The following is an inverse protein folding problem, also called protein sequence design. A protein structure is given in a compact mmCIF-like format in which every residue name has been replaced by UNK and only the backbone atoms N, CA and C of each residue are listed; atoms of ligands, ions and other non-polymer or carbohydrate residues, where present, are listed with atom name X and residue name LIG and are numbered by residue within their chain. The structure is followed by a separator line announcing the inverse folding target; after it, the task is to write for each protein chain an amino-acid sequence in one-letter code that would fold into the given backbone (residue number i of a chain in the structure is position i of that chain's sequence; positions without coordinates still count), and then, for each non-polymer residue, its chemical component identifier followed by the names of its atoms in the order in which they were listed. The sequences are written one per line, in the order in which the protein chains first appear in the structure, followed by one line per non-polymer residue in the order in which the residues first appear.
data_IF_524076846964
#
_entry.id   IF_524076846964
#
_cell.length_a   1.000
_cell.length_b   1.000
_cell.length_c   1.000
_cell.angle_alpha   90.00
_cell.angle_beta   90.00
_cell.angle_gamma   90.00
#
_symmetry.space_group_name_H-M   'P 1'
#
loop_
_entity.id
_entity.type
_entity.pdbx_description
1 polymer ?
#
# COMPACT_ATOMS: atom_id res chain seq x y z
N UNK A 1 -35.67 -87.29 13.28
CA UNK A 1 -34.60 -87.19 13.59
C UNK A 1 -33.47 -86.35 14.06
N UNK A 2 -32.69 -85.75 15.30
CA UNK A 2 -31.84 -84.50 15.32
C UNK A 2 -32.89 -83.33 15.10
N UNK A 3 -32.50 -82.23 16.25
CA UNK A 3 -31.66 -81.94 17.67
C UNK A 3 -30.43 -80.89 17.42
N UNK A 4 -30.75 -79.64 17.72
CA UNK A 4 -29.98 -78.46 17.85
C UNK A 4 -28.31 -78.76 18.14
N UNK A 5 -27.66 -77.93 17.73
CA UNK A 5 -27.06 -77.05 19.04
C UNK A 5 -27.51 -75.50 18.73
N UNK A 6 -26.96 -74.79 19.91
CA UNK A 6 -26.95 -73.37 20.22
C UNK A 6 -24.98 -72.74 19.83
N UNK A 7 -25.03 -71.63 19.42
CA UNK A 7 -24.03 -70.55 19.57
C UNK A 7 -24.58 -69.26 19.83
N UNK A 8 -24.46 -67.98 20.93
CA UNK A 8 -23.02 -68.02 21.81
C UNK A 8 -22.61 -66.77 21.64
N UNK A 9 -22.95 -66.15 21.98
CA UNK A 9 -22.32 -64.54 21.37
C UNK A 9 -21.12 -64.63 22.39
N UNK A 10 -20.30 -63.59 21.60
CA UNK A 10 -19.88 -62.32 22.88
C UNK A 10 -19.57 -60.90 21.74
N UNK A 11 -19.90 -60.14 22.55
CA UNK A 11 -19.42 -58.26 22.62
C UNK A 11 -19.16 -57.44 21.13
N UNK A 12 -19.29 -56.13 21.42
CA UNK A 12 -18.92 -55.51 20.10
C UNK A 12 -17.46 -55.06 20.81
N UNK A 13 -16.92 -54.90 19.41
CA UNK A 13 -15.30 -54.49 19.63
C UNK A 13 -15.55 -53.35 19.18
N UNK A 14 -15.00 -51.88 19.82
CA UNK A 14 -14.62 -50.67 19.86
C UNK A 14 -13.67 -50.77 19.13
N UNK A 15 -13.42 -49.34 18.11
CA UNK A 15 -12.39 -48.90 17.31
C UNK A 15 -13.09 -48.27 16.49
N UNK A 16 -13.45 -47.02 16.71
CA UNK A 16 -13.56 -46.12 15.59
C UNK A 16 -11.71 -45.48 15.50
N UNK A 17 -10.97 -45.97 14.80
CA UNK A 17 -10.12 -44.81 14.39
C UNK A 17 -10.13 -44.10 13.42
N UNK A 18 -10.58 -42.89 13.63
CA UNK A 18 -10.43 -41.73 12.68
C UNK A 18 -8.75 -41.80 12.70
N UNK A 19 -8.70 -41.97 11.14
CA UNK A 19 -7.51 -41.85 10.26
C UNK A 19 -7.19 -40.20 10.46
N UNK A 20 -6.12 -39.77 11.32
CA UNK A 20 -5.81 -38.59 10.83
C UNK A 20 -4.16 -37.95 10.64
N UNK A 21 -3.91 -39.14 9.42
CA UNK A 21 -2.22 -38.95 8.46
C UNK A 21 -3.04 -38.31 7.26
N UNK A 22 -3.70 -37.08 6.67
CA UNK A 22 -3.30 -36.97 5.55
C UNK A 22 -2.09 -36.68 4.89
N UNK A 23 -1.42 -37.24 4.31
CA UNK A 23 0.22 -37.09 3.81
C UNK A 23 0.06 -35.14 4.00
N UNK A 24 1.04 -34.51 4.67
CA UNK A 24 1.73 -33.39 4.77
C UNK A 24 2.97 -33.68 3.79
N UNK A 25 3.18 -34.75 3.29
CA UNK A 25 4.88 -35.23 2.84
C UNK A 25 5.17 -34.86 1.44
N UNK A 26 4.57 -33.12 1.66
CA UNK A 26 6.03 -32.36 0.63
C UNK A 26 6.29 -31.53 1.83
N UNK A 27 7.70 -31.45 0.70
CA UNK A 27 9.03 -31.30 1.83
C UNK A 27 8.64 -29.44 1.46
N UNK A 28 8.26 -28.86 1.97
CA UNK A 28 8.15 -27.14 2.08
C UNK A 28 9.04 -27.14 3.39
N UNK A 29 10.21 -26.83 3.45
CA UNK A 29 10.38 -26.11 4.70
C UNK A 29 10.03 -25.02 5.40
N UNK A 30 10.31 -25.53 6.62
CA UNK A 30 9.28 -24.65 8.22
C UNK A 30 9.81 -22.54 7.57
N UNK A 31 9.16 -22.19 7.21
CA UNK A 31 9.75 -21.03 7.02
C UNK A 31 10.23 -20.26 8.47
N UNK A 32 11.56 -19.63 8.65
CA UNK A 32 12.28 -19.40 9.88
C UNK A 32 11.01 -18.61 10.69
N UNK A 33 11.16 -18.82 12.27
CA UNK A 33 11.12 -17.95 13.02
C UNK A 33 11.32 -16.95 13.26
N UNK A 34 12.47 -16.29 12.59
CA UNK A 34 12.86 -14.99 12.89
C UNK A 34 12.91 -14.26 10.96
N UNK A 35 11.86 -13.85 10.66
CA UNK A 35 11.71 -13.10 9.44
C UNK A 35 11.41 -14.32 8.16
N UNK A 36 10.50 -13.86 6.92
CA UNK A 36 10.95 -14.97 6.23
C UNK A 36 12.12 -14.80 5.64
N UNK A 37 12.85 -16.21 4.42
CA UNK A 37 13.73 -15.92 4.08
C UNK A 37 14.16 -14.74 3.53
N UNK A 38 15.83 -14.11 3.72
CA UNK A 38 16.18 -13.64 3.29
C UNK A 38 15.29 -12.99 1.36
N UNK A 39 15.07 -12.03 1.27
CA UNK A 39 14.56 -11.63 0.07
C UNK A 39 16.22 -11.58 -0.50
N UNK A 40 16.36 -12.76 -1.22
CA UNK A 40 17.75 -13.18 -1.87
C UNK A 40 18.47 -12.09 -2.04
N UNK A 41 19.47 -12.64 -1.20
CA UNK A 41 20.49 -11.68 -1.07
C UNK A 41 21.60 -11.80 -2.75
N UNK A 42 21.11 -11.80 -3.48
CA UNK A 42 21.39 -11.69 -5.08
C UNK A 42 20.22 -10.39 -5.30
N UNK A 43 21.11 -9.48 -5.17
CA UNK A 43 21.12 -7.83 -6.07
C UNK A 43 20.64 -8.25 -7.23
N UNK A 44 19.05 -8.43 -7.72
CA UNK A 44 19.04 -8.32 -8.90
C UNK A 44 19.85 -7.36 -10.23
N UNK A 45 21.10 -7.16 -9.70
CA UNK A 45 21.90 -6.39 -10.42
C UNK A 45 22.83 -7.45 -11.02
N UNK A 46 21.96 -7.95 -12.54
CA UNK A 46 22.80 -8.76 -13.50
C UNK A 46 23.38 -7.66 -14.11
N UNK A 47 24.59 -7.20 -14.69
CA UNK A 47 25.10 -6.86 -15.68
C UNK A 47 24.13 -6.56 -16.89
N UNK A 48 23.39 -5.84 -17.35
CA UNK A 48 22.47 -5.93 -18.51
C UNK A 48 21.45 -5.16 -18.72
N UNK A 49 20.63 -4.91 -17.65
CA UNK A 49 19.19 -4.54 -17.43
C UNK A 49 19.36 -2.62 -17.08
N UNK A 50 18.60 -2.20 -18.15
CA UNK A 50 18.44 -1.17 -17.86
C UNK A 50 16.96 -0.57 -17.09
N UNK A 51 17.93 -0.25 -15.72
CA UNK A 51 16.86 -0.09 -14.11
C UNK A 51 16.14 1.45 -14.13
N UNK A 52 16.49 2.11 -15.71
CA UNK A 52 16.33 3.43 -15.12
C UNK A 52 14.25 3.36 -15.95
N UNK A 53 14.17 2.61 -16.21
CA UNK A 53 12.60 1.99 -16.58
C UNK A 53 11.15 2.24 -15.79
N UNK A 54 10.18 3.55 -15.56
CA UNK A 54 9.59 3.65 -15.26
C UNK A 54 9.05 2.38 -15.67
N UNK A 55 7.79 1.65 -14.69
CA UNK A 55 6.82 0.56 -14.37
C UNK A 55 5.84 0.66 -15.41
N UNK A 56 5.82 -0.27 -16.47
CA UNK A 56 4.79 -0.06 -17.88
C UNK A 56 2.81 0.34 -16.38
N UNK A 57 2.59 1.51 -17.39
CA UNK A 57 1.23 2.03 -16.96
C UNK A 57 0.48 2.35 -18.31
N UNK A 58 -1.24 2.65 -18.12
CA UNK A 58 -2.42 2.30 -18.67
C UNK A 58 -2.54 3.79 -18.45
N UNK A 59 -2.83 4.94 -19.15
CA UNK A 59 -3.23 6.28 -19.14
C UNK A 59 -4.95 6.01 -18.32
N UNK A 60 -5.63 6.70 -17.66
CA UNK A 60 -6.77 7.08 -17.17
C UNK A 60 -7.61 7.64 -17.85
N UNK A 61 -8.56 7.18 -19.11
CA UNK A 61 -9.66 8.08 -19.41
C UNK A 61 -10.56 8.86 -18.53
N UNK A 62 -10.29 10.04 -19.05
CA UNK A 62 -11.06 11.25 -18.01
C UNK A 62 -12.83 10.56 -18.19
N UNK A 63 -13.52 10.59 -17.45
CA UNK A 63 -15.12 10.05 -18.36
C UNK A 63 -15.71 11.31 -18.90
N UNK A 64 -15.47 11.29 -20.49
CA UNK A 64 -16.68 12.45 -20.70
C UNK A 64 -17.74 12.23 -20.32
N UNK A 65 -18.76 13.43 -19.84
CA UNK A 65 -20.15 13.53 -19.55
C UNK A 65 -21.30 12.33 -20.58
N UNK A 66 -21.01 10.98 -19.91
CA UNK A 66 -21.94 9.94 -20.54
C UNK A 66 -21.20 8.81 -20.77
N UNK A 67 -21.14 7.93 -19.58
CA UNK A 67 -21.56 6.65 -19.87
C UNK A 67 -22.16 5.85 -18.69
N UNK A 68 -23.56 5.81 -18.96
CA UNK A 68 -24.40 5.51 -17.84
C UNK A 68 -24.22 3.85 -18.28
N UNK A 69 -24.09 2.64 -16.91
CA UNK A 69 -23.87 1.67 -17.31
C UNK A 69 -23.56 0.79 -16.50
N UNK A 70 -22.48 0.74 -15.31
CA UNK A 70 -22.35 -0.34 -14.22
C UNK A 70 -22.47 0.06 -12.74
N UNK A 71 -22.90 -0.35 -11.94
CA UNK A 71 -22.78 0.44 -10.48
C UNK A 71 -21.74 1.30 -10.05
N UNK A 72 -22.27 2.40 -9.43
CA UNK A 72 -21.19 3.46 -9.47
C UNK A 72 -21.16 3.07 -7.67
N UNK A 73 -19.41 3.36 -7.50
CA UNK A 73 -19.10 3.20 -6.54
C UNK A 73 -19.53 4.08 -5.26
N UNK A 74 -19.75 3.66 -4.36
CA UNK A 74 -20.56 4.00 -3.66
C UNK A 74 -19.90 5.33 -2.86
N UNK A 75 -19.78 6.78 -3.69
CA UNK A 75 -18.85 7.62 -2.78
C UNK A 75 -19.29 8.06 -1.49
N UNK A 76 -18.29 9.11 -0.79
CA UNK A 76 -18.50 9.79 0.57
C UNK A 76 -19.18 11.16 -0.29
N UNK A 77 -20.48 11.64 0.27
CA UNK A 77 -20.69 12.92 -0.06
C UNK A 77 -20.05 13.89 0.46
N UNK A 78 -19.56 13.41 1.77
CA UNK A 78 -17.80 14.57 2.33
C UNK A 78 -17.09 13.59 2.76
N UNK A 79 -15.54 14.13 2.42
CA UNK A 79 -14.37 13.75 2.73
C UNK A 79 -14.39 13.50 4.14
N UNK A 80 -14.27 12.39 5.07
CA UNK A 80 -13.57 12.49 5.93
C UNK A 80 -12.19 13.69 6.13
N UNK A 81 -12.50 13.74 7.97
CA UNK A 81 -11.27 14.15 8.09
C UNK A 81 -10.26 13.61 8.90
N UNK A 82 -8.92 14.03 8.44
CA UNK A 82 -7.38 13.36 9.09
C UNK A 82 -7.01 14.32 9.22
N UNK A 83 -5.65 13.48 10.44
CA UNK A 83 -4.78 14.72 10.79
C UNK A 83 -3.68 13.11 11.51
N UNK A 84 -2.06 13.90 10.50
CA UNK A 84 -0.95 13.34 10.99
C UNK A 84 -0.58 13.25 12.05
N UNK A 85 -0.89 12.25 12.90
CA UNK A 85 -0.18 12.64 14.37
C UNK A 85 1.35 12.36 14.31
N UNK A 86 2.00 11.37 13.84
CA UNK A 86 3.84 11.37 14.37
C UNK A 86 4.49 11.02 12.59
N UNK A 87 5.33 11.38 12.53
CA UNK A 87 6.23 10.73 11.60
C UNK A 87 7.59 10.23 12.21
N UNK A 88 7.92 9.11 11.34
CA UNK A 88 9.00 8.24 11.86
C UNK A 88 10.02 7.99 10.46
N UNK A 89 11.30 8.37 10.51
CA UNK A 89 12.00 7.54 9.54
C UNK A 89 12.11 6.13 9.42
N UNK A 90 11.90 5.16 9.15
CA UNK A 90 12.18 3.68 9.35
C UNK A 90 13.26 3.30 8.48
N UNK A 91 14.40 2.73 9.22
CA UNK A 91 15.83 2.37 8.52
C UNK A 91 15.19 1.28 7.74
N UNK A 92 15.80 0.94 6.23
CA UNK A 92 15.18 -0.22 4.98
C UNK A 92 16.52 -0.95 5.51
N UNK A 93 16.51 -2.26 5.22
CA UNK A 93 17.76 -3.65 4.75
C UNK A 93 18.47 -2.77 3.79
N UNK A 94 18.03 -2.00 2.51
CA UNK A 94 18.48 -1.88 1.44
C UNK A 94 18.97 -0.45 1.36
N UNK A 95 18.91 0.38 2.52
CA UNK A 95 19.01 1.32 2.59
C UNK A 95 18.49 2.75 1.96
N UNK A 96 17.21 2.18 1.56
CA UNK A 96 16.71 3.43 1.33
C UNK A 96 15.65 4.19 2.17
N UNK A 97 15.21 5.22 2.20
CA UNK A 97 14.57 6.05 2.83
C UNK A 97 13.36 6.22 2.96
N UNK A 98 12.62 5.74 3.79
CA UNK A 98 10.81 5.32 4.21
C UNK A 98 10.80 6.30 5.39
N UNK A 99 9.51 6.85 5.41
CA UNK A 99 8.59 7.18 6.56
C UNK A 99 7.70 6.99 6.93
N UNK A 100 7.23 6.22 8.15
CA UNK A 100 5.84 6.33 8.41
C UNK A 100 4.80 7.64 8.84
N UNK A 101 3.85 7.85 8.65
CA UNK A 101 2.99 8.58 9.00
C UNK A 101 1.79 7.91 9.71
N UNK A 102 1.63 8.79 10.89
CA UNK A 102 0.23 8.32 11.64
C UNK A 102 -0.68 9.14 11.47
N UNK A 103 -1.70 8.32 10.83
CA UNK A 103 -2.83 9.12 10.94
C UNK A 103 -4.23 8.95 11.91
N UNK A 104 -5.04 9.70 12.68
CA UNK A 104 -6.25 9.90 12.93
C UNK A 104 -7.28 10.21 11.99
N UNK A 105 -8.21 9.88 11.88
CA UNK A 105 -9.52 10.29 11.46
C UNK A 105 -10.87 10.42 12.17
N UNK A 106 -12.08 10.98 11.93
CA UNK A 106 -13.00 11.15 12.61
C UNK A 106 -14.40 10.08 11.78
N UNK A 107 -14.09 9.20 11.52
CA UNK A 107 -14.73 8.21 11.06
C UNK A 107 -14.95 6.60 11.76
N UNK A 108 -13.46 6.63 12.02
CA UNK A 108 -13.25 5.39 13.18
C UNK A 108 -12.26 5.84 14.02
N UNK A 109 -11.69 4.75 15.03
CA UNK A 109 -11.02 5.07 16.01
C UNK A 109 -9.62 4.24 15.88
N UNK A 110 -9.42 3.78 14.12
CA UNK A 110 -8.58 3.09 13.87
C UNK A 110 -7.36 3.91 13.60
N UNK A 111 -6.38 4.29 13.70
CA UNK A 111 -4.84 4.54 13.20
C UNK A 111 -4.24 3.88 12.07
N UNK A 112 -4.63 4.88 10.92
CA UNK A 112 -4.11 4.51 9.18
C UNK A 112 -2.72 4.77 9.36
N UNK A 113 -1.85 4.20 8.27
CA UNK A 113 -0.81 4.37 7.90
C UNK A 113 -0.72 5.05 6.56
N UNK A 114 0.50 6.17 6.38
CA UNK A 114 0.93 6.38 5.18
C UNK A 114 2.40 5.74 5.50
N UNK A 115 2.68 5.04 4.45
CA UNK A 115 4.40 4.67 3.75
C UNK A 115 4.91 5.18 2.50
N UNK A 116 5.71 6.46 3.48
CA UNK A 116 6.09 7.40 2.18
C UNK A 116 7.45 6.46 1.89
N UNK A 117 8.03 6.87 0.62
CA UNK A 117 8.88 6.51 0.07
C UNK A 117 9.94 7.50 -0.84
N UNK A 118 11.39 8.20 -0.04
CA UNK A 118 11.65 9.08 -0.55
C UNK A 118 11.38 10.55 0.93
N UNK A 119 12.28 11.77 0.73
CA UNK A 119 11.80 12.86 1.72
C UNK A 119 10.96 13.78 1.06
N UNK A 120 10.42 13.74 -0.38
CA UNK A 120 9.54 14.37 -1.42
C UNK A 120 8.28 14.69 -0.70
N UNK A 121 7.51 13.76 0.25
CA UNK A 121 6.22 13.78 0.19
C UNK A 121 5.99 14.04 1.70
N UNK A 122 5.36 15.06 2.04
CA UNK A 122 4.71 15.42 3.38
C UNK A 122 3.63 15.74 3.57
N UNK A 123 3.15 15.60 4.64
CA UNK A 123 2.14 15.97 5.71
C UNK A 123 1.67 17.29 5.74
N UNK A 124 0.76 18.07 5.36
CA UNK A 124 0.57 19.17 6.11
C UNK A 124 -0.23 19.22 6.99
N UNK A 125 -1.09 18.13 7.95
CA UNK A 125 -1.45 18.44 8.97
C UNK A 125 0.16 18.17 9.70
N UNK A 126 0.74 17.28 9.85
CA UNK A 126 2.28 17.36 10.23
C UNK A 126 2.90 18.57 10.69
N UNK A 127 2.87 19.45 9.47
CA UNK A 127 3.85 20.50 9.53
C UNK A 127 3.13 21.66 9.78
N UNK A 128 1.87 21.64 9.92
CA UNK A 128 1.17 22.48 10.57
C UNK A 128 1.76 22.71 12.68
N UNK A 129 2.05 24.44 12.85
CA UNK A 129 1.90 24.45 13.98
C UNK A 129 0.75 24.09 15.38
N UNK A 130 1.53 23.67 16.22
CA UNK A 130 0.24 23.62 16.94
C UNK A 130 0.12 23.73 18.24
N UNK A 131 -0.89 24.86 18.74
CA UNK A 131 -1.25 25.81 19.95
C UNK A 131 -0.54 25.27 21.03
N UNK A 132 0.87 26.15 21.37
CA UNK A 132 1.40 25.91 22.73
C UNK A 132 2.36 24.56 22.51
N UNK A 133 2.96 24.17 20.96
CA UNK A 133 3.55 23.12 20.72
C UNK A 133 5.53 23.95 21.41
N UNK A 134 6.10 23.33 21.51
CA UNK A 134 7.56 23.82 21.54
C UNK A 134 8.19 22.96 20.31
N UNK A 135 9.37 23.53 20.20
CA UNK A 135 10.35 23.01 19.16
C UNK A 135 10.41 21.89 19.18
N UNK A 136 10.64 21.13 20.36
CA UNK A 136 10.96 19.87 21.00
C UNK A 136 9.69 19.07 20.69
N UNK A 137 8.39 19.50 21.36
CA UNK A 137 7.00 18.44 20.80
C UNK A 137 7.39 18.42 19.46
N UNK A 138 7.51 19.54 18.30
CA UNK A 138 7.08 19.32 16.99
C UNK A 138 8.12 18.78 16.54
N UNK A 139 9.37 18.07 17.00
CA UNK A 139 10.79 17.21 16.41
C UNK A 139 10.36 15.65 17.05
N UNK A 140 9.90 16.15 18.36
CA UNK A 140 9.24 14.72 18.83
C UNK A 140 8.11 13.90 17.80
N UNK A 141 7.06 14.86 17.52
CA UNK A 141 5.94 14.62 16.46
C UNK A 141 6.55 14.09 15.37
N UNK A 142 7.79 14.37 14.95
CA UNK A 142 8.40 14.06 13.54
C UNK A 142 8.08 15.32 12.31
N UNK A 143 7.65 16.47 12.65
CA UNK A 143 7.65 17.39 12.24
C UNK A 143 8.89 18.53 12.06
N UNK A 144 10.01 17.72 11.07
CA UNK A 144 10.93 18.44 10.66
C UNK A 144 11.58 18.11 9.29
N UNK A 145 12.55 19.26 8.81
CA UNK A 145 13.31 18.97 7.94
C UNK A 145 15.08 18.50 8.09
N UNK A 146 15.38 17.39 6.85
CA UNK A 146 16.75 17.07 6.90
C UNK A 146 16.62 15.80 8.09
N UNK A 147 17.74 15.41 8.29
CA UNK A 147 18.30 15.02 9.74
C UNK A 147 18.82 15.01 11.18
N UNK A 148 17.41 14.37 11.79
CA UNK A 148 17.97 14.83 12.98
C UNK A 148 19.11 14.13 13.66
N UNK A 149 19.76 14.77 14.80
CA UNK A 149 21.21 14.40 15.23
C UNK A 149 20.99 15.33 16.64
N UNK A 150 21.53 14.47 17.77
CA UNK A 150 21.73 14.42 18.91
C UNK A 150 22.08 16.42 19.56
N UNK A 151 21.53 16.78 19.97
CA UNK A 151 21.36 18.46 20.51
C UNK A 151 21.43 19.08 19.36
N UNK A 152 20.28 18.85 18.43
CA UNK A 152 19.50 19.12 17.39
C UNK A 152 18.48 20.46 18.13
N UNK A 153 18.51 21.47 18.53
CA UNK A 153 17.41 22.70 18.64
C UNK A 153 16.18 23.15 17.46
N UNK A 154 16.62 22.86 16.59
CA UNK A 154 15.47 23.99 15.70
C UNK A 154 15.06 22.34 14.55
N UNK A 155 13.71 22.87 14.50
CA UNK A 155 12.87 21.29 13.39
C UNK A 155 12.97 21.71 12.12
N UNK A 156 13.35 23.27 11.99
CA UNK A 156 13.65 23.58 10.47
C UNK A 156 14.94 23.67 10.02
N UNK A 157 15.50 23.13 8.37
CA UNK A 157 17.72 23.12 8.34
C UNK A 157 17.45 25.02 8.43
N UNK A 158 16.70 25.56 7.48
CA UNK A 158 16.92 27.16 7.62
C UNK A 158 16.95 27.72 8.46
N UNK A 159 16.25 27.84 9.63
CA UNK A 159 16.42 28.20 10.71
C UNK A 159 18.21 27.68 11.45
N UNK A 160 18.42 26.32 11.10
CA UNK A 160 19.71 25.78 11.90
C UNK A 160 20.80 26.65 11.08
N UNK A 161 20.90 26.55 9.68
CA UNK A 161 21.82 27.66 8.77
C UNK A 161 22.01 29.39 8.93
N UNK A 162 20.73 29.66 9.66
CA UNK A 162 20.36 31.17 10.14
C UNK A 162 21.38 31.66 11.36
N UNK A 163 21.60 30.16 12.66
CA UNK A 163 21.91 30.27 13.64
C UNK A 163 23.58 30.03 13.24
N UNK A 164 24.09 29.09 12.74
CA UNK A 164 25.31 28.91 12.35
C UNK A 164 25.89 29.95 11.58
N UNK A 165 25.13 30.86 10.91
CA UNK A 165 25.89 32.51 10.46
C UNK A 165 25.76 32.10 8.58
N UNK A 166 25.45 31.05 8.30
CA UNK A 166 25.47 30.86 6.91
C UNK A 166 24.52 31.50 5.84
N UNK A 167 24.93 32.05 5.75
CA UNK A 167 23.99 33.48 4.40
C UNK A 167 23.54 32.52 3.22
N UNK A 168 22.54 32.92 2.68
CA UNK A 168 21.61 32.21 1.17
C UNK A 168 22.88 32.83 0.22
N UNK A 169 24.02 31.96 0.11
CA UNK A 169 23.94 32.52 -2.09
C UNK A 169 22.71 32.76 -2.69
N UNK A 170 22.75 33.94 -3.21
CA UNK A 170 22.09 34.70 -4.36
C UNK A 170 21.42 34.15 -5.48
N UNK A 171 21.77 32.72 -5.75
CA UNK A 171 21.79 32.33 -6.86
C UNK A 171 20.93 30.59 -6.95
N UNK A 172 19.62 30.62 -6.26
CA UNK A 172 18.07 29.76 -6.39
C UNK A 172 17.05 30.67 -6.58
N UNK A 173 16.35 31.01 -7.69
CA UNK A 173 15.29 31.61 -7.57
C UNK A 173 14.36 30.66 -7.59
N UNK A 174 14.16 30.36 -6.22
CA UNK A 174 12.64 29.75 -5.76
C UNK A 174 12.54 31.17 -4.53
N UNK A 175 11.04 31.41 -5.17
CA UNK A 175 10.80 32.74 -3.80
C UNK A 175 10.62 31.71 -2.54
N UNK A 176 10.58 32.71 -1.49
CA UNK A 176 9.86 32.39 -0.39
C UNK A 176 8.61 32.17 -0.06
N UNK A 177 7.82 31.34 -0.49
CA UNK A 177 6.50 30.95 0.08
C UNK A 177 5.90 31.13 1.93
N UNK A 178 5.63 32.60 1.88
CA UNK A 178 5.22 32.90 3.25
C UNK A 178 3.76 32.30 3.20
N UNK A 179 3.26 31.74 4.23
CA UNK A 179 2.30 31.15 4.31
C UNK A 179 1.16 32.38 4.56
N UNK A 180 0.68 33.28 3.51
CA UNK A 180 -0.49 34.08 3.88
C UNK A 180 -1.58 33.55 3.06
N UNK A 181 -2.73 33.11 3.34
CA UNK A 181 -4.50 33.07 3.23
C UNK A 181 -5.04 31.57 2.52
N UNK A 182 -5.72 31.54 3.64
CA UNK A 182 -6.43 29.74 2.59
C UNK A 182 -6.64 29.91 1.23
N UNK A 183 -6.28 29.92 0.41
CA UNK A 183 -6.58 29.58 -1.07
C UNK A 183 -6.62 28.08 -1.23
N UNK A 184 -7.91 27.87 -2.11
CA UNK A 184 -8.20 26.65 -2.07
C UNK A 184 -7.14 25.26 -3.29
N UNK A 185 -5.95 26.24 -2.69
CA UNK A 185 -4.93 25.47 -3.68
C UNK A 185 -4.13 23.98 -2.84
N UNK A 186 -4.80 23.28 -3.62
CA UNK A 186 -3.94 21.90 -3.05
C UNK A 186 -2.43 21.42 -3.65
N UNK A 187 -1.55 22.87 -3.89
CA UNK A 187 -0.38 22.83 -4.61
C UNK A 187 0.76 22.73 -3.59
N UNK A 188 0.27 21.97 -2.47
CA UNK A 188 1.79 21.60 -1.34
C UNK A 188 1.81 20.53 -1.63
N UNK A 189 2.57 19.90 -2.97
CA UNK A 189 3.22 19.00 -3.20
C UNK A 189 4.64 19.64 -3.05
N UNK A 190 5.95 19.15 -2.09
CA UNK A 190 6.97 19.37 -2.53
C UNK A 190 7.25 18.28 -3.28
N UNK A 191 6.83 17.64 -4.05
CA UNK A 191 7.18 16.39 -4.87
C UNK A 191 7.85 17.15 -5.96
N UNK A 192 9.26 16.70 -6.30
CA UNK A 192 9.76 16.89 -7.91
C UNK A 192 9.10 17.04 -8.97
N UNK A 193 8.84 18.06 -9.83
CA UNK A 193 8.21 17.65 -11.37
C UNK A 193 8.75 16.81 -12.22
N UNK A 194 10.16 17.06 -12.18
CA UNK A 194 10.94 16.15 -12.98
C UNK A 194 10.58 14.91 -12.92
N UNK A 195 10.18 14.15 -11.39
CA UNK A 195 10.06 12.56 -11.11
C UNK A 195 8.50 12.43 -11.59
N UNK A 196 7.71 13.57 -11.78
CA UNK A 196 6.47 12.78 -13.14
C UNK A 196 5.35 12.88 -11.71
N UNK A 197 4.28 12.53 -12.06
CA UNK A 197 3.12 11.82 -11.39
C UNK A 197 3.77 11.09 -10.41
N UNK A 198 3.02 10.97 -8.83
CA UNK A 198 4.05 10.04 -7.87
C UNK A 198 3.26 8.84 -7.96
N UNK A 199 4.37 7.72 -7.60
CA UNK A 199 3.15 6.28 -7.51
C UNK A 199 3.08 6.17 -6.36
N UNK A 200 1.67 5.89 -6.28
CA UNK A 200 0.55 5.90 -4.77
C UNK A 200 -0.32 4.40 -5.02
N UNK A 201 -0.32 3.74 -3.98
CA UNK A 201 -0.90 2.36 -3.53
C UNK A 201 -2.24 2.35 -2.52
N UNK A 202 -3.04 2.53 -2.79
CA UNK A 202 -4.27 2.17 -1.68
C UNK A 202 -3.79 1.04 -1.35
N UNK A 203 -3.46 0.30 0.19
CA UNK A 203 -3.22 -1.27 0.43
C UNK A 203 -4.52 -1.26 1.45
N UNK A 204 -4.87 -2.39 1.93
CA UNK A 204 -6.14 -2.82 2.72
C UNK A 204 -5.32 -3.61 3.22
N UNK A 205 -5.51 -3.71 4.88
CA UNK A 205 -4.66 -4.31 5.57
C UNK A 205 -4.96 -6.18 5.36
N UNK A 206 -4.12 -6.83 5.38
CA UNK A 206 -4.34 -8.42 5.42
C UNK A 206 -3.62 -8.87 6.00
N UNK A 207 -3.43 -9.02 7.37
CA UNK A 207 -2.82 -9.83 8.37
C UNK A 207 -2.00 -10.93 8.12
N UNK A 208 -2.90 -11.75 7.31
CA UNK A 208 -2.57 -13.14 6.84
C UNK A 208 -1.90 -13.11 5.60
N UNK A 209 -1.99 -12.52 4.49
CA UNK A 209 -1.14 -12.16 3.74
C UNK A 209 0.52 -11.49 3.73
N UNK A 210 0.10 -11.03 4.78
CA UNK A 210 1.00 -9.73 4.95
C UNK A 210 2.58 -10.27 6.35
N UNK A 211 1.62 -10.96 7.14
CA UNK A 211 2.39 -10.87 8.48
C UNK A 211 2.52 -12.69 8.29
N UNK A 212 1.62 -13.46 8.51
CA UNK A 212 1.71 -14.81 8.33
C UNK A 212 2.32 -15.56 7.12
N UNK A 213 2.37 -15.34 6.24
CA UNK A 213 2.69 -15.65 4.76
C UNK A 213 1.84 -16.37 3.88
N UNK A 214 0.75 -16.22 4.14
CA UNK A 214 -0.67 -16.72 3.57
C UNK A 214 -0.75 -16.80 1.87
N UNK A 215 -0.45 -18.34 1.71
CA UNK A 215 -0.58 -18.98 0.06
C UNK A 215 -2.00 -18.18 -0.23
N UNK A 216 -3.11 -17.94 0.73
CA UNK A 216 -4.73 -17.86 0.08
C UNK A 216 -4.82 -16.59 -0.38
N UNK A 217 -3.84 -15.83 -0.38
CA UNK A 217 -4.41 -14.23 -1.26
C UNK A 217 -2.62 -13.70 -1.51
N UNK A 218 -2.51 -12.91 -2.58
CA UNK A 218 -1.59 -12.15 -3.05
C UNK A 218 -1.38 -10.96 -2.74
N UNK A 219 -1.70 -10.85 -1.28
CA UNK A 219 -2.03 -9.26 -0.57
C UNK A 219 -0.44 -9.25 -0.20
N UNK A 220 0.41 -10.36 0.16
CA UNK A 220 1.09 -9.99 0.76
C UNK A 220 3.06 -9.10 -0.10
N UNK A 221 2.52 -9.64 -1.41
CA UNK A 221 3.15 -9.78 -2.63
C UNK A 221 2.75 -8.40 -3.38
N UNK A 222 1.43 -8.06 -3.47
CA UNK A 222 0.93 -6.81 -3.62
C UNK A 222 1.77 -5.96 -2.69
N UNK A 223 2.10 -5.44 -1.39
CA UNK A 223 2.32 -5.12 -0.73
C UNK A 223 4.16 -4.89 -0.91
N UNK A 224 4.97 -5.82 -1.17
CA UNK A 224 6.18 -5.92 -1.14
C UNK A 224 6.55 -5.60 -2.80
N UNK A 225 5.64 -6.03 -3.34
CA UNK A 225 5.86 -4.92 -4.82
C UNK A 225 5.94 -3.68 -4.98
N UNK A 226 4.69 -3.38 -4.37
CA UNK A 226 4.51 -1.81 -4.30
C UNK A 226 5.79 -1.41 -3.61
N UNK A 227 6.09 -1.68 -2.29
CA UNK A 227 7.44 -1.09 -2.01
C UNK A 227 8.67 -1.04 -2.79
N UNK A 228 8.66 -2.64 -3.66
CA UNK A 228 10.21 -1.94 -4.43
C UNK A 228 9.86 -0.98 -5.61
N UNK A 229 8.96 -0.73 -6.39
CA UNK A 229 8.03 0.10 -7.19
C UNK A 229 8.61 1.41 -6.58
N UNK A 230 8.53 1.82 -5.39
CA UNK A 230 8.93 3.15 -5.06
C UNK A 230 10.14 3.41 -4.58
N UNK A 231 10.70 2.42 -4.40
CA UNK A 231 11.90 2.40 -4.04
C UNK A 231 12.85 2.02 -5.50
N UNK A 232 13.02 2.10 -6.00
CA UNK A 232 14.19 2.07 -8.03
C UNK A 232 14.23 3.29 -7.50
N UNK A 233 15.88 3.16 -7.78
CA UNK A 233 16.06 4.29 -8.04
C UNK A 233 15.42 5.61 -9.05
N UNK A 234 15.62 6.78 -8.95
CA UNK A 234 14.76 7.75 -9.85
C UNK A 234 15.43 7.19 -11.25
N UNK A 235 14.53 7.70 -12.09
CA UNK A 235 15.09 7.70 -13.30
C UNK A 235 16.10 8.63 -13.84
N UNK A 236 17.33 8.65 -14.63
CA UNK A 236 18.12 9.32 -14.64
C UNK A 236 17.33 10.16 -15.55
N UNK A 237 17.44 11.36 -16.08
CA UNK A 237 16.86 12.12 -17.29
C UNK A 237 17.27 11.67 -18.18
N UNK A 238 16.32 10.56 -19.19
CA UNK A 238 17.00 9.91 -20.31
C UNK A 238 16.45 10.82 -21.41
N UNK A 239 16.00 12.22 -21.66
CA UNK A 239 16.12 12.52 -22.58
C UNK A 239 15.49 14.38 -22.54
N UNK A 240 16.80 14.75 -22.78
CA UNK A 240 17.32 16.45 -23.25
C UNK A 240 18.17 16.38 -23.80
N UNK A 241 18.73 16.44 -25.30
CA UNK A 241 19.49 16.83 -25.89
C UNK A 241 20.61 17.98 -24.92
N UNK A 242 21.64 18.10 -24.82
CA UNK A 242 22.57 18.49 -24.51
C UNK A 242 22.06 20.25 -23.94
N UNK A 243 21.89 20.32 -22.59
CA UNK A 243 22.60 21.83 -22.06
C UNK A 243 23.58 20.63 -20.78
N UNK A 244 24.60 20.56 -21.29
CA UNK A 244 25.55 20.16 -20.12
C UNK A 244 25.91 21.51 -19.60
N UNK A 245 26.59 21.42 -18.18
CA UNK A 245 26.57 22.22 -16.95
C UNK A 245 25.25 22.75 -15.58
N UNK A 246 24.61 22.04 -15.68
CA UNK A 246 23.45 21.72 -14.77
C UNK A 246 23.97 20.68 -13.49
N UNK A 247 24.17 21.13 -12.03
CA UNK A 247 24.43 19.75 -11.03
C UNK A 247 23.02 19.04 -10.96
N UNK A 248 23.32 17.90 -11.87
CA UNK A 248 22.46 16.48 -11.69
C UNK A 248 22.21 16.01 -10.85
N UNK A 249 20.79 16.77 -10.11
CA UNK A 249 20.72 16.18 -8.32
C UNK A 249 20.14 14.89 -8.71
N UNK A 250 21.08 13.80 -8.62
CA UNK A 250 20.05 12.17 -8.34
C UNK A 250 19.78 12.03 -7.40
N UNK A 251 18.48 11.92 -7.51
CA UNK A 251 17.20 11.43 -6.66
C UNK A 251 17.77 10.13 -6.14
N UNK A 252 17.62 10.20 -4.88
CA UNK A 252 18.02 8.42 -4.41
C UNK A 252 16.87 7.40 -4.71
N UNK A 253 15.87 7.90 -4.71
CA UNK A 253 14.83 7.05 -5.40
C UNK A 253 13.51 7.72 -6.08
N UNK A 254 12.96 6.75 -6.65
CA UNK A 254 11.64 7.44 -7.43
C UNK A 254 10.33 7.96 -6.86
N UNK A 255 10.28 7.15 -5.74
CA UNK A 255 9.50 7.57 -3.97
C UNK A 255 8.20 7.44 -4.00
N UNK A 256 7.29 7.64 -3.57
CA UNK A 256 5.70 7.31 -3.52
C UNK A 256 5.34 7.04 -2.38
N UNK A 257 3.88 6.79 -2.08
CA UNK A 257 3.17 6.69 -1.16
C UNK A 257 2.16 5.38 -1.56
N UNK A 258 2.86 4.12 -0.12
CA UNK A 258 1.67 3.22 0.16
C UNK A 258 0.62 3.85 1.56
N UNK A 259 -0.69 4.31 1.18
CA UNK A 259 -1.99 4.43 1.91
C UNK A 259 -2.17 3.12 2.54
N UNK A 260 -1.89 2.87 4.17
CA UNK A 260 -2.20 1.38 4.34
C UNK A 260 -3.23 1.85 5.40
N UNK A 261 -4.44 1.54 5.14
CA UNK A 261 -5.52 1.51 5.57
C UNK A 261 -6.08 -0.12 6.51
N UNK A 262 -6.55 0.38 7.58
CA UNK A 262 -6.89 -0.60 8.91
C UNK A 262 -8.26 -1.56 8.46
N UNK A 263 -8.40 -1.64 7.45
CA UNK A 263 -9.74 -2.12 6.71
C UNK A 263 -9.43 -3.70 6.76
N UNK A 264 -9.15 -4.32 7.28
CA UNK A 264 -8.98 -6.27 7.54
C UNK A 264 -10.44 -6.43 6.80
N UNK A 265 -10.01 -7.94 5.89
CA UNK A 265 -11.54 -8.75 5.77
C UNK A 265 -12.52 -7.90 4.41
N UNK A 266 -11.60 -7.15 4.20
CA UNK A 266 -12.66 -6.47 3.08
C UNK A 266 -13.83 -4.63 4.55
N UNK A 267 -13.26 -4.64 5.37
CA UNK A 267 -14.17 -3.80 6.43
C UNK A 267 -14.72 -4.83 7.33
N UNK A 268 -15.20 -6.50 7.12
CA UNK A 268 -15.55 -7.15 8.38
C UNK A 268 -14.67 -7.65 9.38
N UNK A 269 -13.44 -7.32 9.13
CA UNK A 269 -12.43 -7.70 10.27
C UNK A 269 -11.88 -9.10 10.36
N UNK A 270 -10.74 -9.42 11.31
CA UNK A 270 -9.76 -10.48 11.38
C UNK A 270 -10.86 -11.54 11.82
N UNK A 271 -11.68 -11.65 12.46
CA UNK A 271 -12.57 -12.15 13.01
C UNK A 271 -13.51 -13.10 11.86
N UNK A 272 -14.15 -12.48 11.09
CA UNK A 272 -14.98 -12.73 10.03
C UNK A 272 -14.22 -13.10 9.15
N UNK A 273 -13.19 -12.62 8.78
CA UNK A 273 -12.11 -12.82 7.60
C UNK A 273 -11.70 -14.68 8.29
N UNK A 274 -11.78 -14.87 9.68
CA UNK A 274 -11.15 -16.60 9.66
C UNK A 274 -12.45 -17.42 9.62
N UNK A 275 -13.56 -16.95 10.20
CA UNK A 275 -15.13 -17.69 10.03
C UNK A 275 -14.98 -18.11 8.62
N UNK A 276 -14.72 -16.93 7.65
CA UNK A 276 -15.05 -17.05 6.13
C UNK A 276 -14.29 -18.39 5.34
N UNK A 277 -12.83 -18.39 6.05
CA UNK A 277 -11.65 -19.24 5.64
C UNK A 277 -12.60 -20.65 6.10
N UNK A 278 -12.83 -20.87 7.40
CA UNK A 278 -13.67 -21.69 7.67
C UNK A 278 -14.92 -22.46 7.01
N UNK A 279 -15.42 -21.44 6.75
CA UNK A 279 -16.41 -21.87 5.53
C UNK A 279 -15.99 -22.19 4.08
N UNK A 280 -15.06 -21.47 3.85
CA UNK A 280 -14.79 -21.88 2.34
C UNK A 280 -13.79 -23.81 2.11
N UNK A 281 -13.26 -23.35 3.27
CA UNK A 281 -12.91 -25.14 3.80
C UNK A 281 -13.83 -26.22 3.79
N UNK A 282 -14.81 -25.88 4.38
CA UNK A 282 -16.07 -27.12 4.23
C UNK A 282 -16.96 -26.83 2.62
N UNK A 283 -16.13 -26.58 1.98
CA UNK A 283 -16.46 -26.13 0.52
C UNK A 283 -17.26 -24.76 -0.21
N UNK A 284 -17.71 -24.17 0.86
CA UNK A 284 -18.58 -22.55 0.34
C UNK A 284 -17.66 -21.93 -0.47
N UNK A 285 -18.25 -21.46 -1.48
CA UNK A 285 -17.53 -19.81 -2.27
C UNK A 285 -17.45 -18.86 -1.21
N UNK A 286 -16.76 -18.31 -1.96
CA UNK A 286 -16.60 -16.88 -0.87
C UNK A 286 -17.59 -15.93 -0.74
N UNK A 287 -18.28 -16.02 -1.43
CA UNK A 287 -19.68 -15.05 -1.73
C UNK A 287 -20.52 -15.57 -1.00
N UNK A 288 -20.44 -16.89 -0.96
CA UNK A 288 -21.95 -17.74 -0.33
C UNK A 288 -21.67 -17.71 1.57
N UNK A 289 -20.21 -17.54 1.68
CA UNK A 289 -19.22 -17.93 2.68
C UNK A 289 -19.87 -16.52 3.67
N UNK A 290 -19.54 -14.72 2.66
CA UNK A 290 -20.21 -13.89 3.32
C UNK A 290 -21.28 -13.54 3.43
N UNK A 291 -22.32 -14.25 2.62
CA UNK A 291 -23.53 -14.61 2.95
C UNK A 291 -24.67 -15.24 4.01
N UNK A 292 -23.52 -16.17 3.82
CA UNK A 292 -24.08 -16.95 5.53
C UNK A 292 -23.32 -16.47 7.17
N UNK A 293 -22.15 -15.22 6.68
CA UNK A 293 -22.17 -14.78 8.11
C UNK A 293 -22.48 -12.96 8.08
N UNK A 294 -23.87 -12.95 7.08
CA UNK A 294 -24.21 -12.13 7.08
C UNK A 294 -23.38 -10.66 6.39
N UNK A 295 -22.64 -10.64 6.02
CA UNK A 295 -21.93 -9.88 6.02
C UNK A 295 -21.58 -8.88 4.17
N UNK A 296 -21.96 -7.95 3.96
CA UNK A 296 -21.65 -7.08 2.82
C UNK A 296 -20.52 -7.71 1.71
N UNK A 297 -20.91 -7.95 0.63
CA UNK A 297 -19.15 -8.27 -0.73
C UNK A 297 -18.49 -7.31 -0.82
N UNK A 298 -18.54 -5.93 -0.08
CA UNK A 298 -17.44 -5.10 -0.19
C UNK A 298 -18.22 -4.26 1.01
N UNK A 299 -17.54 -3.98 2.35
CA UNK A 299 -17.31 -3.06 2.99
C UNK A 299 -16.69 -1.53 3.38
N UNK A 300 -15.68 -1.34 2.23
CA UNK A 300 -14.46 -0.93 2.55
C UNK A 300 -15.25 0.41 2.22
N UNK A 301 -14.17 1.71 2.66
CA UNK A 301 -14.72 3.11 1.97
C UNK A 301 -13.02 3.21 1.64
N UNK A 302 -12.86 4.14 0.37
CA UNK A 302 -11.80 4.92 0.00
C UNK A 302 -11.08 6.30 0.32
N UNK A 303 -12.32 7.20 0.30
CA UNK A 303 -13.06 8.62 1.24
C UNK A 303 -11.54 9.13 2.18
N UNK A 304 -11.03 7.96 2.93
CA UNK A 304 -10.22 8.33 3.65
C UNK A 304 -8.57 8.18 3.23
N UNK A 305 -8.56 6.87 2.14
CA UNK A 305 -7.13 7.32 1.56
C UNK A 305 -7.38 8.44 0.78
N UNK A 306 -8.48 8.93 0.43
CA UNK A 306 -8.30 10.82 -0.38
C UNK A 306 -8.04 11.44 0.09
N UNK A 307 -8.60 11.40 1.70
CA UNK A 307 -8.28 12.79 2.40
C UNK A 307 -6.67 12.09 3.20
N UNK A 308 -6.22 11.42 3.34
CA UNK A 308 -4.87 11.75 3.64
C UNK A 308 -3.63 11.87 2.40
N UNK A 309 -4.40 11.31 1.14
CA UNK A 309 -3.16 11.72 -0.12
C UNK A 309 -3.60 13.59 -0.17
N UNK A 310 -4.80 14.21 0.22
CA UNK A 310 -4.78 15.52 0.19
C UNK A 310 -4.01 16.15 1.44
N UNK A 311 -4.26 14.83 2.42
CA UNK A 311 -2.85 16.14 3.13
C UNK A 311 -1.41 15.71 3.08
N UNK A 312 -1.01 14.69 2.44
CA UNK A 312 0.14 14.32 1.60
C UNK A 312 0.62 15.32 0.75
N UNK A 313 -0.06 16.57 0.42
CA UNK A 313 0.08 17.55 -0.88
C UNK A 313 -0.42 16.90 -2.37
N UNK A 314 -0.82 15.38 -2.45
CA UNK A 314 -1.02 14.79 -3.17
C UNK A 314 -2.22 14.83 -4.19
N UNK A 315 -3.17 16.20 -3.94
CA UNK A 315 -4.08 16.04 -4.72
C UNK A 315 -3.98 16.81 -5.65
N UNK A 316 -5.18 17.60 -6.66
CA UNK A 316 -4.89 18.45 -7.54
C UNK A 316 -4.81 18.40 -9.03
N UNK A 317 -4.29 19.43 -9.37
CA UNK A 317 -4.06 18.87 -11.32
C UNK A 317 -2.80 17.68 -11.95
N UNK A 318 -1.63 18.09 -10.94
CA UNK A 318 -0.69 17.24 -10.69
C UNK A 318 -0.85 15.61 -11.28
N UNK A 319 -2.14 14.98 -10.38
CA UNK A 319 -2.56 13.83 -10.81
C UNK A 319 -1.25 12.32 -9.60
N UNK A 320 -1.89 11.72 -9.95
CA UNK A 320 -1.03 10.30 -9.43
C UNK A 320 -1.15 9.04 -10.26
N UNK A 321 -0.25 8.27 -10.01
CA UNK A 321 -0.28 6.87 -10.98
C UNK A 321 -0.33 6.01 -9.70
N UNK A 322 -1.34 5.17 -9.91
CA UNK A 322 -2.14 4.71 -8.81
C UNK A 322 -2.35 2.81 -9.16
N UNK A 323 -1.22 2.13 -8.43
CA UNK A 323 -0.79 1.07 -8.43
C UNK A 323 -2.57 0.10 -8.11
N UNK A 324 -3.22 -0.58 -9.25
CA UNK A 324 -4.15 -1.20 -9.09
C UNK A 324 -4.75 -2.22 -10.42
N UNK A 325 -4.97 -3.03 -9.78
CA UNK A 325 -6.08 -3.41 -11.20
C UNK A 325 -7.53 -3.59 -10.94
N UNK A 326 -8.02 -3.19 -9.65
CA UNK A 326 -9.55 -2.59 -9.37
C UNK A 326 -9.20 -1.19 -9.82
N UNK A 327 -10.63 -1.50 -10.81
CA UNK A 327 -11.31 0.09 -11.96
C UNK A 327 -12.04 0.68 -11.07
N UNK A 328 -12.65 0.11 -9.60
CA UNK A 328 -13.35 0.48 -8.93
C UNK A 328 -12.98 1.51 -7.78
N UNK A 329 -11.50 0.65 -7.41
CA UNK A 329 -10.81 1.66 -6.89
C UNK A 329 -9.83 2.99 -7.24
N UNK A 330 -9.85 2.95 -8.66
CA UNK A 330 -9.59 4.48 -9.50
C UNK A 330 -10.81 5.00 -8.95
N UNK A 331 -11.99 4.85 -9.66
CA UNK A 331 -13.26 6.30 -9.56
C UNK A 331 -13.24 6.29 -7.58
N UNK A 332 -13.10 5.65 -6.81
CA UNK A 332 -13.47 5.55 -5.66
C UNK A 332 -11.61 6.79 -5.15
N UNK A 333 -10.79 6.25 -5.27
CA UNK A 333 -9.63 7.53 -5.16
C UNK A 333 -9.50 8.95 -5.01
N UNK A 334 -10.15 9.08 -6.28
CA UNK A 334 -10.49 10.50 -6.98
C UNK A 334 -11.04 11.19 -6.36
N UNK A 335 -12.51 11.05 -5.58
CA UNK A 335 -12.98 11.11 -4.49
C UNK A 335 -14.65 11.67 -5.45
N UNK A 336 -15.67 12.08 -4.72
CA UNK A 336 -16.63 12.97 -4.74
C UNK A 336 -16.45 14.16 -5.62
N UNK A 337 -15.31 15.41 -6.27
CA UNK A 337 -15.33 15.71 -6.28
C UNK A 337 -14.38 15.88 -7.55
N UNK A 338 -13.20 14.95 -7.43
CA UNK A 338 -12.00 14.69 -8.38
C UNK A 338 -10.98 15.09 -7.38
N UNK A 339 -10.99 15.08 -5.95
CA UNK A 339 -10.00 15.67 -5.10
C UNK A 339 -8.85 15.10 -5.68
N UNK A 340 -8.20 14.02 -6.04
CA UNK A 340 -7.38 13.52 -6.53
C UNK A 340 -7.48 13.06 -7.67
N UNK A 341 -6.50 13.51 -8.79
CA UNK A 341 -6.52 13.01 -10.32
C UNK A 341 -5.58 11.55 -10.33
N UNK A 342 -6.09 10.61 -10.71
CA UNK A 342 -5.64 9.61 -11.22
C UNK A 342 -5.03 9.93 -12.74
N UNK A 343 -3.78 10.19 -12.93
CA UNK A 343 -3.76 10.11 -14.75
C UNK A 343 -3.20 8.92 -15.78
N UNK A 344 -2.77 7.96 -14.20
CA UNK A 344 -2.09 6.46 -14.91
C UNK A 344 -2.55 5.46 -14.02
N UNK A 345 -2.94 4.73 -14.87
CA UNK A 345 -2.62 3.34 -13.57
C UNK A 345 -1.63 2.12 -13.87
N UNK A 346 -1.03 1.80 -12.74
CA UNK A 346 -0.22 0.67 -13.14
C UNK A 346 -0.68 -0.84 -12.52
N UNK A 347 -1.02 -1.43 -13.39
CA UNK A 347 -1.04 -2.92 -13.19
C UNK A 347 -0.05 -3.71 -12.07
N UNK A 348 -0.87 -4.35 -10.95
CA UNK A 348 0.03 -4.71 -10.18
C UNK A 348 -0.41 -6.53 -10.61
N UNK A 349 0.80 -7.05 -11.16
CA UNK A 349 0.55 -8.25 -11.95
C UNK A 349 1.11 -9.22 -11.24
N UNK A 350 0.61 -10.59 -10.77
CA UNK A 350 1.34 -11.73 -10.16
C UNK A 350 2.96 -11.82 -9.72
N UNK A 351 3.31 -12.20 -9.39
CA UNK A 351 4.59 -12.46 -9.98
C UNK A 351 4.90 -13.92 -10.38
N UNK A 352 4.21 -14.71 -10.03
CA UNK A 352 4.24 -16.46 -10.11
C UNK A 352 3.76 -15.74 -11.69
N UNK A 353 3.11 -15.17 -12.40
CA UNK A 353 2.45 -14.65 -13.65
C UNK A 353 3.34 -14.34 -14.79
N UNK A 354 4.00 -13.28 -14.21
CA UNK A 354 5.21 -12.63 -14.68
C UNK A 354 6.55 -13.18 -14.61
N UNK A 355 6.79 -13.86 -14.00
CA UNK A 355 8.25 -15.16 -13.93
C UNK A 355 7.52 -16.54 -14.96
N UNK A 356 6.79 -16.78 -14.94
CA UNK A 356 6.34 -18.30 -15.60
C UNK A 356 6.26 -19.05 -14.09
N UNK A 357 6.10 -18.84 -12.71
CA UNK A 357 5.82 -19.35 -11.85
C UNK A 357 7.02 -20.12 -11.22
N UNK A 358 8.03 -19.19 -11.75
CA UNK A 358 9.48 -18.84 -11.13
C UNK A 358 9.69 -18.37 -9.20
N UNK A 359 8.81 -17.53 -9.21
CA UNK A 359 8.80 -16.55 -8.20
C UNK A 359 7.10 -16.45 -7.85
N UNK A 360 7.06 -15.69 -6.86
CA UNK A 360 6.08 -15.03 -6.27
C UNK A 360 5.35 -16.82 -5.61
N UNK A 361 3.65 -16.05 -4.99
CA UNK A 361 2.50 -17.07 -4.11
C UNK A 361 2.06 -18.03 -5.03
N UNK A 362 2.26 -19.23 -4.80
CA UNK A 362 1.29 -20.53 -5.88
C UNK A 362 0.66 -21.46 -5.10
N UNK A 363 -0.46 -22.09 -5.51
CA UNK A 363 -1.09 -22.77 -5.27
C UNK A 363 -3.00 -22.26 -5.36
N UNK A 364 -3.52 -23.82 -5.08
CA UNK A 364 -5.11 -23.91 -5.98
C UNK A 364 -5.80 -22.36 -4.74
N UNK A 365 -5.50 -21.99 -3.83
CA UNK A 365 -6.43 -21.35 -2.85
C UNK A 365 -5.85 -19.74 -3.60
N UNK A 366 -5.25 -19.43 -3.68
CA UNK A 366 -4.34 -17.79 -4.32
C UNK A 366 -4.80 -17.70 -5.88
N UNK A 367 -5.18 -19.15 -6.61
CA UNK A 367 -5.96 -19.06 -7.78
C UNK A 367 -7.05 -18.97 -7.65
N UNK A 368 -8.02 -19.43 -7.06
CA UNK A 368 -9.11 -19.69 -7.08
C UNK A 368 -9.54 -17.87 -6.64
N UNK A 369 -8.70 -17.57 -5.39
CA UNK A 369 -8.74 -16.30 -5.22
C UNK A 369 -9.09 -15.11 -6.15
N UNK A 370 -7.96 -15.18 -7.03
CA UNK A 370 -7.24 -14.21 -8.19
C UNK A 370 -8.06 -14.46 -9.31
N UNK A 371 -9.06 -15.87 -9.46
CA UNK A 371 -10.06 -15.91 -10.66
C UNK A 371 -11.20 -15.06 -10.10
N UNK A 372 -11.96 -15.62 -8.78
CA UNK A 372 -12.99 -14.87 -8.02
C UNK A 372 -12.71 -12.61 -8.26
N UNK A 373 -11.47 -12.51 -8.29
CA UNK A 373 -11.18 -10.92 -8.48
C UNK A 373 -11.43 -11.03 -9.90
N UNK A 374 -11.04 -11.66 -10.68
CA UNK A 374 -11.69 -11.30 -12.69
C UNK A 374 -12.81 -11.86 -12.74
N UNK A 375 -13.48 -13.10 -12.46
CA UNK A 375 -14.93 -13.19 -12.61
C UNK A 375 -16.00 -11.84 -12.37
N UNK A 376 -15.70 -11.88 -10.97
CA UNK A 376 -16.40 -11.55 -9.89
C UNK A 376 -16.48 -9.97 -9.94
N UNK A 377 -15.60 -9.62 -9.91
CA UNK A 377 -15.07 -8.03 -9.08
C UNK A 377 -14.16 -7.30 -10.13
N UNK A 378 -14.38 -7.84 -11.95
CA UNK A 378 -13.93 -7.06 -12.90
C UNK A 378 -12.17 -6.86 -13.19
N UNK A 379 -11.23 -6.98 -12.50
CA UNK A 379 -10.20 -6.89 -12.02
C UNK A 379 -9.29 -6.70 -13.57
N UNK A 380 -8.66 -5.81 -13.75
CA UNK A 380 -7.72 -5.81 -14.92
C UNK A 380 -6.25 -5.98 -14.89
N UNK A 381 -5.81 -7.09 -15.53
CA UNK A 381 -4.37 -7.01 -15.03
C UNK A 381 -3.68 -7.25 -16.18
N UNK A 382 -4.35 -6.63 -17.35
CA UNK A 382 -3.39 -5.74 -18.43
C UNK A 382 -2.66 -4.48 -18.22
N UNK A 383 -2.07 -4.10 -18.81
CA UNK A 383 -1.52 -2.87 -19.11
C UNK A 383 -1.74 -2.59 -20.53
#
# INVERSE_FOLDING_TARGET
MSVFPAHGSPRPSQRSGFDFDADFSNNAAVPPLVSPALTPSHTPFHDGQRHDRQPASVPVEQPDQKTTGDAEPKLLEKLPEVHCEVRARIPTTTGQEMFLHLYRNNVDEKEHLAIVFGPHIRSRSLDEPRPHETERDRMIRGAYTGTLFPGRTHSRLDQIRQDAGVTKSPHINGSPVSPTSPTKDWSYSSYPSELGPPLVRIHSECYTGETVWSARCDCGEQLDEAARLMSLPAPSPSTSPALEDGPVTRLPSSGGVIVYLRQEGRGIGLLSKLQAYNLQDLGHDTMEANILLRHPGDARSYGLATAILLDLGLGGDKGIKLLTNNPEKVRAVEGPNGEVRVVERVPMIPLAWSSGGKEGVQGPEVEKYISTKIEKFKHMFSS
#
